data_IF_254021989579
#
_entry.id   IF_254021989579
#
_cell.length_a   1.000
_cell.length_b   1.000
_cell.length_c   1.000
_cell.angle_alpha   90.00
_cell.angle_beta   90.00
_cell.angle_gamma   90.00
#
_symmetry.space_group_name_H-M   'P 1'
#
loop_
_entity.id
_entity.type
_entity.pdbx_description
1 polymer ?
#
# COMPACT_ATOMS: atom_id res chain seq x y z
N UNK A 1 -0.16 -4.51 19.36
CA UNK A 1 -0.99 -4.06 18.52
C UNK A 1 -0.22 -3.40 17.15
N UNK A 2 0.86 -3.00 16.90
CA UNK A 2 1.76 -2.78 15.33
C UNK A 2 1.47 -4.07 14.55
N UNK A 3 1.55 -5.43 15.02
CA UNK A 3 1.64 -6.85 14.83
C UNK A 3 0.19 -6.85 14.26
N UNK A 4 -0.64 -6.94 14.82
CA UNK A 4 -2.26 -7.51 14.07
C UNK A 4 -2.68 -6.56 13.12
N UNK A 5 -2.03 -4.93 13.39
CA UNK A 5 -2.58 -4.02 11.88
C UNK A 5 -2.63 -4.30 10.88
N UNK A 6 -1.19 -4.86 10.70
CA UNK A 6 -0.18 -5.30 9.47
C UNK A 6 -1.32 -6.46 8.69
N UNK A 7 -1.44 -7.38 9.36
CA UNK A 7 -2.23 -8.30 9.02
C UNK A 7 -3.76 -8.38 8.64
N UNK A 8 -4.67 -7.55 9.19
CA UNK A 8 -5.69 -7.32 8.54
C UNK A 8 -5.90 -6.66 7.17
N UNK A 9 -5.00 -5.77 7.13
CA UNK A 9 -4.90 -4.89 6.09
C UNK A 9 -4.11 -5.74 4.69
N UNK A 10 -3.42 -6.34 5.48
CA UNK A 10 -2.50 -7.38 3.79
C UNK A 10 -4.09 -8.75 3.20
N UNK A 11 -5.02 -8.93 3.96
CA UNK A 11 -6.07 -9.82 4.47
C UNK A 11 -7.14 -9.40 2.75
N UNK A 12 -7.29 -7.25 3.31
CA UNK A 12 -7.87 -6.90 2.34
C UNK A 12 -7.47 -6.92 0.84
N UNK A 13 -6.16 -6.79 0.69
CA UNK A 13 -5.66 -6.75 -0.60
C UNK A 13 -5.31 -7.95 -0.96
N UNK A 14 -5.23 -9.38 -0.59
CA UNK A 14 -5.15 -10.19 -0.39
C UNK A 14 -6.69 -10.97 -0.97
N UNK A 15 -7.85 -10.50 -0.52
CA UNK A 15 -9.05 -10.72 -0.99
C UNK A 15 -9.43 -10.01 -2.53
N UNK A 16 -9.05 -8.69 -2.56
CA UNK A 16 -9.61 -7.96 -4.16
C UNK A 16 -8.59 -8.71 -5.00
N UNK A 17 -7.12 -8.99 -4.93
CA UNK A 17 -6.67 -9.44 -6.06
C UNK A 17 -7.32 -10.83 -6.08
N UNK A 18 -7.72 -11.68 -5.06
CA UNK A 18 -8.14 -12.89 -5.82
C UNK A 18 -9.62 -12.81 -6.61
N UNK A 19 -10.24 -11.69 -6.40
CA UNK A 19 -11.41 -11.43 -7.18
C UNK A 19 -10.97 -10.60 -8.40
N UNK A 20 -9.78 -10.28 -8.81
CA UNK A 20 -8.72 -9.76 -9.92
C UNK A 20 -9.60 -8.06 -9.87
N UNK A 21 -8.80 -7.78 -9.06
CA UNK A 21 -9.01 -6.24 -8.46
C UNK A 21 -7.83 -6.04 -7.96
N UNK A 22 -6.84 -5.37 -8.63
CA UNK A 22 -5.42 -5.01 -8.32
C UNK A 22 -5.90 -3.28 -7.61
N UNK A 23 -5.52 -2.80 -6.50
CA UNK A 23 -6.03 -1.46 -5.56
C UNK A 23 -5.08 -0.59 -6.54
N UNK A 24 -4.22 -0.89 -6.96
CA UNK A 24 -3.02 0.19 -7.46
C UNK A 24 -2.36 1.33 -6.82
N UNK A 25 -2.67 1.47 -5.33
CA UNK A 25 -2.17 2.70 -4.57
C UNK A 25 -1.81 2.25 -3.52
N UNK A 26 -1.46 1.11 -2.62
CA UNK A 26 -1.14 0.89 -1.33
C UNK A 26 0.00 1.83 -0.36
N UNK A 27 -0.79 2.75 0.04
CA UNK A 27 0.02 4.17 1.15
C UNK A 27 -0.42 4.20 2.11
N UNK A 28 0.39 5.22 3.04
CA UNK A 28 0.09 5.18 4.65
C UNK A 28 -1.31 5.99 4.37
N UNK A 29 -1.69 6.74 3.57
CA UNK A 29 -3.41 7.61 3.92
C UNK A 29 -3.89 6.78 3.25
N UNK A 30 -3.82 6.00 2.62
CA UNK A 30 -5.07 4.39 1.74
C UNK A 30 -5.10 3.40 2.73
N UNK A 31 -5.00 3.36 4.14
CA UNK A 31 -4.72 2.22 4.82
C UNK A 31 -5.47 3.20 6.44
N UNK A 32 -6.46 2.97 6.29
CA UNK A 32 -7.53 3.42 8.15
C UNK A 32 -7.62 1.83 8.83
N UNK A 33 -8.12 2.50 9.75
CA UNK A 33 -8.13 1.90 11.00
C UNK A 33 -9.23 2.18 11.79
N UNK A 34 -10.54 0.92 11.58
CA UNK A 34 -11.63 1.02 12.32
C UNK A 34 -11.04 0.68 14.15
N UNK A 35 -11.63 1.38 14.59
CA UNK A 35 -11.07 1.25 16.39
C UNK A 35 -12.01 0.06 16.84
N UNK A 36 -13.68 0.66 16.25
CA UNK A 36 -14.67 0.06 16.88
C UNK A 36 -14.85 -1.65 16.41
N UNK A 37 -14.14 -2.43 15.57
CA UNK A 37 -14.45 -3.38 15.06
C UNK A 37 -12.99 -4.14 15.36
N UNK A 38 -11.66 -2.87 15.21
CA UNK A 38 -10.46 -3.31 15.38
C UNK A 38 -9.50 -3.80 14.10
N UNK A 39 -10.14 -2.95 12.92
CA UNK A 39 -10.36 -3.94 11.68
C UNK A 39 -9.03 -2.67 10.37
N UNK A 40 -8.52 -3.49 9.81
CA UNK A 40 -7.82 -2.31 8.60
C UNK A 40 -8.87 -2.27 7.66
N UNK A 41 -8.40 -1.27 7.38
CA UNK A 41 -9.52 -0.62 6.21
C UNK A 41 -8.67 -0.42 5.09
N UNK A 42 -9.00 -0.80 3.76
CA UNK A 42 -8.01 -0.28 2.83
C UNK A 42 -8.97 0.79 1.60
N UNK A 43 -8.89 1.91 1.96
CA UNK A 43 -9.42 2.50 1.05
C UNK A 43 -8.96 2.98 -0.45
N UNK A 44 -9.52 3.89 -1.37
CA UNK A 44 -8.72 4.83 -2.22
C UNK A 44 -8.93 4.08 -3.40
N UNK A 45 -9.98 3.64 -4.29
CA UNK A 45 -9.72 2.84 -5.09
C UNK A 45 -9.83 3.20 -6.67
N UNK A 46 -9.78 4.71 -7.19
CA UNK A 46 -9.56 5.10 -7.99
C UNK A 46 -8.68 4.95 -9.18
N UNK A 47 -7.47 4.67 -8.47
CA UNK A 47 -6.42 3.71 -9.43
C UNK A 47 -6.63 2.63 -9.50
N UNK A 48 -7.95 1.91 -9.20
CA UNK A 48 -7.97 0.74 -8.85
C UNK A 48 -7.98 -0.48 -10.48
N UNK A 49 -7.40 -1.20 -10.80
CA UNK A 49 -7.25 -1.98 -12.06
C UNK A 49 -8.50 -3.24 -11.78
N UNK A 50 -8.78 -3.51 -13.23
CA UNK A 50 -9.53 -4.73 -13.28
C UNK A 50 -9.28 -5.60 -14.18
N UNK A 51 -8.45 -7.14 -13.88
CA UNK A 51 -7.49 -6.98 -14.58
C UNK A 51 -8.33 -8.25 -16.17
N UNK A 52 -10.16 -8.37 -16.05
CA UNK A 52 -10.80 -8.00 -17.52
C UNK A 52 -11.21 -7.06 -17.91
N UNK A 53 -10.62 -6.12 -17.97
CA UNK A 53 -10.74 -5.08 -18.86
C UNK A 53 -9.62 -4.80 -19.79
N UNK A 54 -9.66 -4.92 -20.83
CA UNK A 54 -8.55 -3.81 -21.97
C UNK A 54 -7.43 -2.84 -21.12
N UNK A 55 -6.43 -3.50 -21.46
CA UNK A 55 -5.47 -2.47 -20.95
C UNK A 55 -4.41 -2.16 -21.76
N UNK A 56 -3.40 -1.51 -21.77
CA UNK A 56 -2.23 -0.56 -22.31
C UNK A 56 -1.25 -0.76 -21.18
N UNK A 57 -0.24 -1.25 -20.72
CA UNK A 57 0.68 -1.25 -19.86
C UNK A 57 1.80 -0.69 -20.01
N UNK A 58 1.82 -0.16 -19.09
CA UNK A 58 2.97 1.50 -19.01
C UNK A 58 2.80 2.63 -19.21
N UNK A 59 1.01 2.79 -19.45
CA UNK A 59 0.01 3.73 -18.72
C UNK A 59 -0.47 3.86 -17.81
N UNK A 60 -0.53 3.17 -16.78
CA UNK A 60 -0.75 3.00 -15.61
C UNK A 60 0.39 3.31 -14.66
N UNK A 61 0.66 4.55 -14.90
CA UNK A 61 1.37 5.52 -13.92
C UNK A 61 0.22 5.68 -12.12
N UNK A 62 0.26 4.47 -11.87
CA UNK A 62 -0.64 4.35 -10.48
C UNK A 62 0.40 4.00 -9.15
N UNK A 63 0.32 4.77 -7.87
CA UNK A 63 1.55 4.00 -6.89
C UNK A 63 1.73 5.17 -6.52
N UNK A 64 1.91 5.98 -5.04
CA UNK A 64 2.77 6.53 -4.63
C UNK A 64 4.16 6.21 -4.70
N UNK A 65 5.18 6.78 -5.57
CA UNK A 65 6.34 6.99 -5.99
C UNK A 65 7.14 6.27 -4.55
N UNK A 66 7.48 6.64 -3.80
CA UNK A 66 7.93 6.12 -2.65
C UNK A 66 7.36 4.90 -1.93
N UNK A 67 6.53 4.22 -1.85
CA UNK A 67 5.87 2.71 -2.29
C UNK A 67 5.97 2.16 -2.84
N UNK A 68 6.07 2.23 -4.33
CA UNK A 68 5.95 1.51 -5.46
C UNK A 68 6.84 0.45 -4.84
N UNK A 69 6.64 -0.93 -5.95
CA UNK A 69 7.53 -1.92 -5.79
C UNK A 69 8.82 -1.45 -6.70
N UNK A 70 9.97 -1.66 -6.08
CA UNK A 70 11.37 -1.70 -6.82
C UNK A 70 12.06 -2.20 -8.44
N UNK A 71 10.96 -3.06 -8.65
CA UNK A 71 10.92 -3.49 -9.96
C UNK A 71 9.65 -2.88 -10.79
N UNK A 72 9.12 -2.15 -10.09
CA UNK A 72 8.39 -1.24 -11.22
C UNK A 72 8.38 0.19 -11.54
N UNK A 73 10.10 0.40 -10.44
CA UNK A 73 10.76 1.68 -11.08
C UNK A 73 11.88 1.66 -11.95
N UNK A 74 11.30 1.00 -13.22
CA UNK A 74 12.28 0.54 -13.90
C UNK A 74 11.73 1.12 -15.60
N UNK A 75 12.49 1.28 -16.26
CA UNK A 75 11.80 1.87 -17.49
C UNK A 75 10.97 0.52 -18.33
N UNK A 76 11.37 -0.80 -18.43
CA UNK A 76 10.76 -1.60 -18.63
C UNK A 76 9.08 -2.20 -17.96
N UNK A 77 9.13 -1.35 -17.19
CA UNK A 77 7.18 -1.00 -16.08
C UNK A 77 6.91 -0.10 -17.14
N UNK A 78 7.15 1.64 -17.36
CA UNK A 78 6.91 2.17 -18.08
C UNK A 78 6.48 2.09 -19.85
N UNK A 79 7.92 1.34 -20.01
CA UNK A 79 7.28 0.73 -21.69
C UNK A 79 6.07 -0.70 -21.52
N UNK A 80 5.74 -0.68 -20.69
CA UNK A 80 4.31 -1.61 -20.59
C UNK A 80 5.23 -3.30 -20.88
N UNK A 81 6.41 -3.66 -20.68
CA UNK A 81 7.25 -4.72 -20.82
C UNK A 81 7.37 -5.65 -19.56
N UNK A 82 6.69 -5.32 -18.40
CA UNK A 82 6.64 -5.61 -17.70
C UNK A 82 4.98 -5.52 -16.79
N UNK A 83 4.55 -6.67 -16.13
CA UNK A 83 3.58 -7.11 -15.19
C UNK A 83 3.38 -6.52 -14.27
N UNK A 84 2.30 -5.59 -13.31
CA UNK A 84 2.46 -6.01 -12.39
C UNK A 84 1.43 -7.36 -11.75
N UNK A 85 2.30 -7.77 -10.56
CA UNK A 85 2.12 -8.99 -9.51
C UNK A 85 1.60 -8.35 -8.09
N UNK A 86 0.76 -9.54 -7.60
CA UNK A 86 0.18 -9.32 -6.31
C UNK A 86 1.93 -9.17 -5.49
N UNK A 87 2.71 -9.90 -5.85
CA UNK A 87 3.86 -9.82 -4.76
C UNK A 87 4.40 -8.09 -4.87
N UNK A 88 4.04 -7.05 -5.81
CA UNK A 88 5.01 -5.69 -5.90
C UNK A 88 3.97 -5.18 -4.73
N UNK A 89 2.25 -5.65 -5.31
CA UNK A 89 0.93 -4.80 -3.94
C UNK A 89 1.94 -4.81 -2.41
N UNK A 90 2.16 -6.44 -2.36
CA UNK A 90 2.93 -7.00 -0.82
C UNK A 90 4.23 -6.17 -0.50
N UNK A 91 5.09 -5.62 -1.40
CA UNK A 91 6.69 -5.10 -1.31
C UNK A 91 5.88 -3.35 -0.85
N UNK A 92 5.26 -2.90 -1.44
CA UNK A 92 4.48 -1.41 -1.23
C UNK A 92 4.15 -1.65 0.56
N UNK A 93 3.77 -2.44 1.09
CA UNK A 93 2.92 -2.51 2.41
C UNK A 93 4.72 -2.66 3.15
N UNK A 94 5.46 -2.88 2.51
CA UNK A 94 7.02 -3.10 3.31
C UNK A 94 7.91 -1.98 3.12
N UNK A 95 7.10 -1.27 2.32
CA UNK A 95 7.34 0.59 1.91
C UNK A 95 6.60 1.27 3.54
N UNK A 96 6.12 0.63 3.37
CA UNK A 96 4.92 1.81 4.56
C UNK A 96 5.65 1.68 6.18
N UNK A 97 6.40 0.49 6.71
CA UNK A 97 6.63 0.36 7.63
C UNK A 97 7.77 1.25 8.33
N UNK A 98 9.05 1.71 7.61
CA UNK A 98 9.98 2.75 7.69
C UNK A 98 9.19 4.22 8.35
N UNK A 99 8.27 4.48 7.42
CA UNK A 99 7.25 5.37 7.94
C UNK A 99 6.71 5.78 9.52
N UNK A 100 6.16 4.77 9.23
CA UNK A 100 5.18 3.92 10.38
C UNK A 100 6.09 4.47 11.59
N UNK A 101 7.08 3.29 11.57
CA UNK A 101 8.41 3.94 12.41
C UNK A 101 9.06 5.44 12.78
N UNK A 102 9.26 6.05 11.72
CA UNK A 102 9.83 7.37 12.00
C UNK A 102 8.61 7.93 12.57
N UNK A 103 7.40 7.61 11.93
CA UNK A 103 6.10 9.30 12.72
C UNK A 103 6.02 8.81 14.26
N UNK A 104 6.00 7.27 14.60
CA UNK A 104 6.02 6.75 16.05
C UNK A 104 7.18 7.16 16.95
N UNK A 105 8.67 7.29 16.20
CA UNK A 105 9.26 8.02 16.76
C UNK A 105 9.51 9.39 16.90
N UNK A 106 8.88 10.21 16.34
CA UNK A 106 8.59 11.23 16.54
C UNK A 106 7.55 11.60 17.60
N UNK A 107 6.88 10.88 17.40
CA UNK A 107 5.30 11.49 18.15
C UNK A 107 5.83 10.81 20.06
N UNK A 108 6.57 9.78 20.02
CA UNK A 108 7.45 9.45 21.19
C UNK A 108 8.04 10.40 21.65
N UNK A 109 8.92 11.26 20.82
CA UNK A 109 9.64 12.07 21.43
C UNK A 109 8.82 13.51 22.06
N UNK A 110 8.13 13.98 20.69
CA UNK A 110 7.21 14.91 21.69
C UNK A 110 6.06 14.72 22.71
N UNK A 111 6.00 13.64 23.19
CA UNK A 111 5.27 13.25 24.32
C UNK A 111 6.09 13.57 25.68
N UNK A 112 7.23 13.06 25.25
CA UNK A 112 8.64 13.02 26.48
C UNK A 112 9.14 14.53 26.96
N UNK A 113 9.10 15.38 25.73
CA UNK A 113 9.11 16.87 25.72
C UNK A 113 8.08 17.53 26.80
N UNK A 114 6.66 17.14 26.78
CA UNK A 114 5.90 17.67 27.20
C UNK A 114 5.26 16.77 28.89
N UNK A 115 6.51 15.90 29.10
CA UNK A 115 6.20 15.57 30.62
C UNK A 115 7.02 16.14 31.25
N UNK A 116 8.25 17.17 31.03
CA UNK A 116 9.10 17.62 31.81
C UNK A 116 8.52 19.39 31.34
#
# INVERSE_FOLDING_TARGET
MASSLNLTKSLGHAFLWKNFVEHGDPSLSNLMYDEDNGRGILTDFDLSLLQWQPRVFGTDRTGNIPFMALALLTDRYWDGRLERSYHHGLESFIWILPYVKFLLHQRFEVWSEQIY
#
